data_IF_274760879074
#
_entry.id   IF_274760879074
#
_cell.length_a   1.000
_cell.length_b   1.000
_cell.length_c   1.000
_cell.angle_alpha   90.00
_cell.angle_beta   90.00
_cell.angle_gamma   90.00
#
_symmetry.space_group_name_H-M   'P 1'
#
loop_
_entity.id
_entity.type
_entity.pdbx_description
1 polymer ?
#
# COMPACT_ATOMS: atom_id res chain seq x y z
N UNK A 1 79.05 -68.10 -23.53
CA UNK A 1 78.99 -67.20 -22.91
C UNK A 1 79.33 -66.10 -23.06
N UNK A 2 78.35 -64.81 -23.90
CA UNK A 2 78.72 -63.07 -24.49
C UNK A 2 78.66 -62.59 -23.29
N UNK A 3 79.89 -62.32 -22.77
CA UNK A 3 80.28 -61.28 -21.97
C UNK A 3 80.20 -59.85 -22.94
N UNK A 4 79.26 -59.52 -22.58
CA UNK A 4 78.86 -58.03 -23.62
C UNK A 4 80.02 -57.46 -22.80
N UNK A 5 80.81 -56.26 -23.73
CA UNK A 5 82.47 -55.64 -23.24
C UNK A 5 82.10 -54.43 -22.08
N UNK A 6 82.85 -54.38 -21.12
CA UNK A 6 82.71 -53.47 -19.73
C UNK A 6 82.31 -52.34 -20.46
N UNK A 7 82.58 -51.63 -21.37
CA UNK A 7 82.58 -50.47 -22.15
C UNK A 7 80.70 -50.26 -22.16
N UNK A 8 80.32 -51.20 -22.92
CA UNK A 8 78.94 -51.09 -22.84
C UNK A 8 78.02 -51.10 -22.06
N UNK A 9 78.26 -51.96 -20.60
CA UNK A 9 78.06 -51.91 -19.80
C UNK A 9 78.51 -50.26 -18.93
N UNK A 10 79.45 -49.87 -18.94
CA UNK A 10 79.30 -48.53 -18.30
C UNK A 10 79.00 -47.27 -19.12
N UNK A 11 78.92 -47.49 -20.73
CA UNK A 11 77.68 -46.65 -21.19
C UNK A 11 75.97 -46.65 -20.85
N UNK A 12 75.94 -47.34 -20.90
CA UNK A 12 74.21 -47.89 -20.22
C UNK A 12 73.91 -47.51 -18.70
N UNK A 13 75.05 -47.65 -18.33
CA UNK A 13 74.61 -46.32 -16.73
C UNK A 13 75.09 -45.64 -16.88
N UNK A 14 75.96 -44.83 -17.75
CA UNK A 14 75.62 -43.11 -17.81
C UNK A 14 74.57 -42.91 -18.24
N UNK A 15 73.99 -43.33 -19.40
CA UNK A 15 72.76 -43.09 -19.95
C UNK A 15 71.42 -43.43 -18.86
N UNK A 16 71.56 -44.07 -18.22
CA UNK A 16 70.47 -44.60 -17.16
C UNK A 16 70.69 -43.47 -16.42
N UNK A 17 71.70 -43.02 -15.63
CA UNK A 17 72.08 -41.69 -14.87
C UNK A 17 71.30 -41.13 -14.81
N UNK A 18 71.74 -40.45 -16.76
CA UNK A 18 71.71 -38.78 -17.24
C UNK A 18 70.10 -38.63 -17.23
N UNK A 19 69.49 -40.37 -17.82
CA UNK A 19 67.75 -40.24 -17.70
C UNK A 19 67.08 -40.09 -16.13
N UNK A 20 67.89 -40.72 -15.01
CA UNK A 20 67.62 -40.31 -13.78
C UNK A 20 67.43 -39.24 -13.12
N UNK A 21 68.44 -38.41 -13.82
CA UNK A 21 68.78 -36.78 -13.79
C UNK A 21 67.27 -35.84 -14.21
N UNK A 22 67.51 -36.32 -15.42
CA UNK A 22 66.17 -35.77 -16.25
C UNK A 22 64.85 -35.59 -15.34
N UNK A 23 64.42 -37.05 -15.31
CA UNK A 23 63.30 -37.54 -14.40
C UNK A 23 63.02 -36.98 -13.14
N UNK A 24 64.21 -36.84 -11.69
CA UNK A 24 64.20 -35.88 -11.32
C UNK A 24 63.74 -34.79 -11.22
N UNK A 25 64.50 -33.87 -12.10
CA UNK A 25 64.35 -32.60 -12.60
C UNK A 25 63.13 -32.17 -12.85
N UNK A 26 62.43 -33.50 -13.37
CA UNK A 26 60.73 -33.08 -13.77
C UNK A 26 59.74 -33.26 -12.91
N UNK A 27 60.55 -34.50 -12.19
CA UNK A 27 59.23 -34.87 -10.83
C UNK A 27 59.46 -33.50 -9.42
N UNK A 28 60.52 -33.00 -9.86
CA UNK A 28 60.63 -31.38 -9.00
C UNK A 28 59.97 -30.12 -9.52
N UNK A 29 59.50 -30.18 -10.50
CA UNK A 29 58.74 -29.09 -11.37
C UNK A 29 57.44 -29.80 -11.00
N UNK A 30 57.00 -30.78 -11.52
CA UNK A 30 55.55 -31.44 -11.07
C UNK A 30 55.17 -31.11 -10.13
N UNK A 31 55.96 -31.23 -8.59
CA UNK A 31 55.64 -31.04 -7.74
C UNK A 31 55.35 -29.42 -7.24
N UNK A 32 56.30 -28.67 -7.81
CA UNK A 32 56.27 -27.11 -7.72
C UNK A 32 54.86 -26.44 -8.09
N UNK A 33 54.78 -26.92 -9.57
CA UNK A 33 53.71 -26.86 -10.39
C UNK A 33 52.26 -27.40 -9.56
N UNK A 34 52.23 -28.45 -9.03
CA UNK A 34 51.03 -28.88 -8.02
C UNK A 34 51.08 -28.43 -6.83
N UNK A 35 51.96 -27.65 -6.07
CA UNK A 35 52.18 -26.98 -5.33
C UNK A 35 51.79 -25.32 -5.80
N UNK A 36 51.57 -24.86 -6.67
CA UNK A 36 51.27 -23.74 -7.03
C UNK A 36 49.74 -23.85 -7.49
N UNK A 37 49.50 -24.77 -7.49
CA UNK A 37 48.03 -25.33 -8.98
C UNK A 37 47.39 -24.71 -7.15
N UNK A 38 47.73 -25.78 -6.32
CA UNK A 38 46.92 -25.67 -5.01
C UNK A 38 47.12 -24.43 -4.48
N UNK A 39 48.06 -23.34 -4.15
CA UNK A 39 47.92 -22.62 -3.61
C UNK A 39 46.69 -21.40 -4.73
N UNK A 40 46.66 -21.71 -5.90
CA UNK A 40 45.45 -21.08 -6.61
C UNK A 40 44.08 -21.44 -6.32
N UNK A 41 43.89 -22.75 -5.91
CA UNK A 41 42.82 -23.39 -5.37
C UNK A 41 42.02 -22.99 -4.15
N UNK A 42 42.99 -22.70 -3.20
CA UNK A 42 42.78 -22.25 -2.19
C UNK A 42 42.70 -20.23 -2.33
N UNK A 43 42.97 -19.95 -2.95
CA UNK A 43 42.80 -18.29 -3.50
C UNK A 43 41.80 -18.16 -3.88
N UNK A 44 41.10 -18.86 -4.78
CA UNK A 44 39.69 -18.98 -5.56
C UNK A 44 39.08 -19.31 -4.50
N UNK A 45 39.39 -20.32 -3.75
CA UNK A 45 37.87 -20.59 -2.88
C UNK A 45 38.11 -19.48 -2.12
N UNK A 46 38.64 -19.05 -0.96
CA UNK A 46 38.66 -17.83 -0.43
C UNK A 46 37.62 -16.29 -1.25
N UNK A 47 38.18 -16.35 -2.41
CA UNK A 47 37.84 -15.25 -3.25
C UNK A 47 35.93 -15.71 -3.33
N UNK A 48 36.00 -16.82 -3.42
CA UNK A 48 34.71 -17.32 -3.94
C UNK A 48 33.73 -17.17 -2.63
N UNK A 49 34.10 -17.20 -1.11
CA UNK A 49 33.35 -17.64 -0.15
C UNK A 49 33.47 -15.79 -0.01
N UNK A 50 34.41 -15.10 -0.11
CA UNK A 50 33.89 -13.16 -0.16
C UNK A 50 32.74 -13.06 -1.02
N UNK A 51 32.62 -13.64 -1.77
CA UNK A 51 31.76 -13.43 -2.67
C UNK A 51 30.21 -13.92 -2.36
N UNK A 52 30.28 -14.98 -2.26
CA UNK A 52 29.26 -15.22 -1.66
C UNK A 52 28.33 -14.87 -0.14
N UNK A 53 29.34 -14.27 0.72
CA UNK A 53 29.13 -13.57 1.81
C UNK A 53 28.34 -11.91 1.19
N UNK A 54 29.14 -11.47 0.26
CA UNK A 54 28.58 -10.24 -0.13
C UNK A 54 27.47 -10.25 -0.65
N UNK A 55 26.92 -11.02 -1.54
CA UNK A 55 25.56 -11.58 -2.24
C UNK A 55 24.82 -11.96 -0.93
N UNK A 56 24.74 -12.49 0.32
CA UNK A 56 23.77 -12.86 1.16
C UNK A 56 23.07 -11.43 1.98
N UNK A 57 24.75 -10.77 1.75
CA UNK A 57 24.26 -8.89 2.35
C UNK A 57 23.45 -8.31 1.26
N UNK A 58 23.27 -8.53 -0.17
CA UNK A 58 22.89 -7.72 -1.26
C UNK A 58 21.27 -8.22 -1.18
N UNK A 59 21.18 -9.84 -0.53
CA UNK A 59 19.75 -10.58 -0.39
C UNK A 59 19.06 -9.80 0.99
N UNK A 60 19.77 -9.26 1.62
CA UNK A 60 18.83 -8.86 3.15
C UNK A 60 18.61 -7.52 2.76
N UNK A 61 19.68 -6.68 1.97
CA UNK A 61 19.53 -5.51 1.93
C UNK A 61 17.80 -5.25 0.25
N UNK A 62 18.26 -6.33 -0.59
CA UNK A 62 16.86 -6.37 -1.08
C UNK A 62 15.22 -6.68 -0.25
N UNK A 63 15.41 -7.34 0.70
CA UNK A 63 14.21 -8.01 1.59
C UNK A 63 14.20 -6.62 2.69
N UNK A 64 14.83 -5.71 2.94
CA UNK A 64 14.96 -4.94 3.61
C UNK A 64 13.79 -3.77 2.49
N UNK A 65 14.56 -3.63 1.28
CA UNK A 65 14.11 -2.88 0.57
C UNK A 65 12.32 -2.98 0.37
N UNK A 66 12.16 -4.10 -0.03
CA UNK A 66 10.96 -4.50 -0.77
C UNK A 66 9.95 -4.37 0.98
N UNK A 67 9.99 -4.43 1.70
CA UNK A 67 9.63 -4.41 3.20
C UNK A 67 9.23 -3.08 2.89
N UNK A 68 10.27 -2.00 2.87
CA UNK A 68 9.47 -0.80 2.83
C UNK A 68 8.63 -0.53 1.33
N UNK A 69 8.64 -0.79 0.47
CA UNK A 69 7.45 -0.62 -0.64
C UNK A 69 6.64 -1.21 -0.64
N UNK A 70 6.55 -2.04 0.16
CA UNK A 70 4.93 -3.10 0.54
C UNK A 70 4.34 -2.07 1.72
N UNK A 71 5.15 -1.23 2.82
CA UNK A 71 4.79 -0.42 3.67
C UNK A 71 4.26 1.13 3.17
N UNK A 72 5.08 1.02 2.18
CA UNK A 72 4.85 2.79 1.16
C UNK A 72 3.30 2.31 0.63
N UNK A 73 3.19 0.85 -0.27
CA UNK A 73 1.94 0.93 -1.05
C UNK A 73 0.75 1.03 -0.07
N UNK A 74 1.10 0.09 1.09
CA UNK A 74 -0.41 0.57 2.17
C UNK A 74 -0.60 1.85 2.56
N UNK A 75 0.36 2.69 2.59
CA UNK A 75 0.25 3.67 3.05
C UNK A 75 -0.91 5.01 1.92
N UNK A 76 -0.09 4.32 0.79
CA UNK A 76 -0.57 5.12 -0.50
C UNK A 76 -2.30 4.81 -0.86
N UNK A 77 -2.44 3.37 -0.56
CA UNK A 77 -3.87 3.21 -0.69
C UNK A 77 -4.54 3.51 0.61
N UNK A 78 -4.02 3.86 1.66
CA UNK A 78 -5.23 4.66 2.86
C UNK A 78 -5.38 5.78 2.29
N UNK A 79 -4.28 6.73 1.92
CA UNK A 79 -4.40 7.94 1.04
C UNK A 79 -5.59 8.33 0.48
N UNK A 80 -5.73 7.14 -0.80
CA UNK A 80 -6.68 6.76 -2.10
C UNK A 80 -7.76 7.20 -1.65
N UNK A 81 -7.96 5.92 -0.41
CA UNK A 81 -9.17 6.15 0.69
C UNK A 81 -10.13 7.03 0.96
N UNK A 82 -8.61 7.81 1.77
CA UNK A 82 -9.17 8.84 2.82
C UNK A 82 -9.83 9.82 1.75
N UNK A 83 -9.08 10.17 0.29
CA UNK A 83 -9.24 11.33 -0.50
C UNK A 83 -10.85 10.51 -0.87
N UNK A 84 -10.94 9.65 -1.50
CA UNK A 84 -12.13 9.07 -1.99
C UNK A 84 -13.60 9.89 -0.73
N UNK A 85 -13.11 9.29 0.42
CA UNK A 85 -14.17 9.28 1.47
C UNK A 85 -14.51 11.19 1.54
N UNK A 86 -13.37 11.83 1.62
CA UNK A 86 -13.59 13.37 1.57
C UNK A 86 -14.23 14.11 0.60
N UNK A 87 -13.89 13.39 -0.42
CA UNK A 87 -15.04 13.88 -1.83
C UNK A 87 -16.36 13.83 -1.94
N UNK A 88 -16.88 12.22 -1.05
CA UNK A 88 -17.79 11.66 -0.71
C UNK A 88 -18.60 12.47 0.08
N UNK A 89 -18.10 12.93 1.38
CA UNK A 89 -18.15 13.65 2.70
C UNK A 89 -18.47 15.19 2.17
N UNK A 90 -17.46 16.10 0.85
CA UNK A 90 -17.85 16.90 0.51
C UNK A 90 -19.38 16.77 -0.06
N UNK A 91 -19.62 16.18 -1.49
CA UNK A 91 -20.49 15.88 -2.23
C UNK A 91 -22.00 16.01 -1.22
N UNK A 92 -22.01 14.83 0.01
CA UNK A 92 -23.10 14.85 0.37
C UNK A 92 -23.33 15.99 1.69
N UNK A 93 -22.11 17.14 1.88
CA UNK A 93 -22.27 18.11 2.66
C UNK A 93 -23.24 19.08 1.77
N UNK A 94 -22.71 19.05 0.51
CA UNK A 94 -23.28 19.33 -0.49
C UNK A 94 -24.53 19.30 -1.03
N UNK A 95 -24.97 18.28 -0.94
CA UNK A 95 -26.52 17.64 -1.16
C UNK A 95 -27.64 18.10 -0.40
N UNK A 96 -27.23 17.85 1.18
CA UNK A 96 -27.29 17.72 2.07
C UNK A 96 -28.55 19.58 2.02
N UNK A 97 -27.03 20.42 1.88
CA UNK A 97 -27.25 22.31 2.23
C UNK A 97 -27.97 22.20 0.36
N UNK A 98 -28.57 21.64 -0.53
CA UNK A 98 -28.79 22.17 -1.51
C UNK A 98 -30.47 21.81 -1.11
N UNK A 99 -30.57 20.57 -0.41
CA UNK A 99 -32.06 20.00 -0.13
C UNK A 99 -32.67 21.09 0.76
N UNK A 100 -31.51 22.12 2.15
CA UNK A 100 -32.45 22.15 2.64
C UNK A 100 -32.33 23.81 2.12
N UNK A 101 -31.86 24.47 1.16
CA UNK A 101 -32.21 25.74 0.84
C UNK A 101 -32.95 25.25 -0.35
N UNK A 102 -34.04 24.36 -0.42
CA UNK A 102 -34.69 24.20 -1.36
C UNK A 102 -36.32 25.03 -1.14
N UNK A 103 -36.78 25.47 -2.20
CA UNK A 103 -37.56 26.44 -2.24
C UNK A 103 -39.31 25.61 -1.72
N UNK A 104 -39.90 26.12 -0.58
CA UNK A 104 -40.88 25.45 -0.39
C UNK A 104 -42.30 26.45 -0.64
N UNK A 105 -43.24 25.38 -1.31
CA UNK A 105 -44.16 26.27 -2.19
C UNK A 105 -45.63 26.60 -0.37
N UNK A 106 -45.94 27.48 -0.69
CA UNK A 106 -46.81 27.83 0.42
C UNK A 106 -48.43 26.88 0.09
N UNK A 107 -48.16 26.12 1.40
CA UNK A 107 -49.80 25.47 1.81
C UNK A 107 -50.62 26.15 1.38
N UNK A 108 -52.10 26.12 1.21
CA UNK A 108 -53.68 26.48 1.56
C UNK A 108 -53.65 26.51 2.80
N UNK A 109 -54.26 27.52 3.38
CA UNK A 109 -54.83 27.27 4.94
C UNK A 109 -56.65 26.19 4.56
N UNK A 110 -56.76 25.64 4.82
CA UNK A 110 -57.80 24.68 4.51
C UNK A 110 -59.24 25.50 5.21
N UNK A 111 -59.07 26.56 6.11
CA UNK A 111 -60.45 27.18 6.27
C UNK A 111 -60.76 27.98 5.75
N UNK A 112 -59.57 28.96 4.95
CA UNK A 112 -59.69 30.24 4.20
C UNK A 112 -59.68 29.98 2.77
N UNK A 113 -58.87 28.89 1.86
CA UNK A 113 -58.69 28.73 1.49
C UNK A 113 -57.52 29.36 0.19
N UNK A 114 -56.75 30.16 1.01
CA UNK A 114 -55.63 30.84 0.86
C UNK A 114 -54.27 30.47 1.41
N UNK A 115 -53.11 30.97 0.68
CA UNK A 115 -51.83 30.62 1.32
C UNK A 115 -51.75 31.00 2.83
N UNK A 116 -51.07 29.82 3.14
CA UNK A 116 -50.60 30.23 4.71
C UNK A 116 -49.24 31.68 4.73
N UNK A 117 -50.11 32.47 5.64
CA UNK A 117 -49.16 33.76 5.91
C UNK A 117 -48.02 33.13 6.57
N UNK A 118 -46.36 34.09 6.41
CA UNK A 118 -45.47 33.74 7.02
C UNK A 118 -44.98 32.10 6.74
N UNK A 119 -45.50 31.34 5.85
CA UNK A 119 -44.81 30.20 5.49
C UNK A 119 -43.32 29.64 5.28
N UNK A 120 -42.71 29.10 6.17
CA UNK A 120 -41.16 29.02 5.25
C UNK A 120 -41.19 28.85 3.93
N UNK A 121 -39.63 29.58 3.64
CA UNK A 121 -39.46 29.23 2.01
C UNK A 121 -38.73 28.69 2.07
N UNK A 122 -37.96 27.50 2.66
CA UNK A 122 -37.01 26.68 2.42
C UNK A 122 -36.88 25.49 3.79
N UNK A 123 -36.70 24.42 3.89
CA UNK A 123 -37.04 23.49 4.71
C UNK A 123 -35.36 23.88 5.99
N UNK A 124 -34.60 24.89 5.61
CA UNK A 124 -34.14 25.74 6.67
C UNK A 124 -34.61 26.95 7.38
N UNK A 125 -35.58 27.51 6.91
CA UNK A 125 -36.65 28.24 7.22
C UNK A 125 -37.32 27.78 8.21
N UNK A 126 -38.08 26.38 7.78
CA UNK A 126 -38.93 25.32 8.26
C UNK A 126 -38.21 25.04 10.00
N UNK A 127 -36.96 24.90 10.10
CA UNK A 127 -36.23 24.28 10.79
C UNK A 127 -35.92 25.64 12.41
N UNK A 128 -36.06 26.45 11.80
CA UNK A 128 -35.62 28.10 12.47
C UNK A 128 -36.81 28.20 12.83
N UNK A 129 -38.52 27.95 13.03
CA UNK A 129 -39.45 28.51 12.98
C UNK A 129 -39.74 28.61 14.73
N UNK A 130 -40.11 29.59 15.20
CA UNK A 130 -40.56 29.71 16.51
C UNK A 130 -41.92 29.13 16.68
N UNK A 131 -42.26 28.79 18.07
CA UNK A 131 -42.90 28.39 19.00
C UNK A 131 -44.50 28.62 18.39
N UNK A 132 -45.19 30.03 18.60
CA UNK A 132 -46.11 30.57 17.74
C UNK A 132 -46.56 30.38 16.88
N UNK A 133 -45.07 30.80 15.77
CA UNK A 133 -45.43 30.61 14.34
C UNK A 133 -45.59 28.99 13.21
N UNK A 134 -45.29 28.49 14.14
CA UNK A 134 -45.49 26.74 13.96
C UNK A 134 -46.82 26.47 14.50
N UNK A 135 -47.05 26.47 15.79
CA UNK A 135 -48.62 26.60 15.92
C UNK A 135 -49.67 27.35 14.94
N UNK A 136 -49.49 28.04 14.62
CA UNK A 136 -50.21 29.07 13.48
C UNK A 136 -50.26 28.68 12.48
N UNK A 137 -49.27 27.73 11.62
CA UNK A 137 -49.20 27.21 10.76
C UNK A 137 -49.96 25.61 10.70
N UNK A 138 -50.00 25.29 12.03
CA UNK A 138 -50.43 23.91 12.00
C UNK A 138 -52.12 23.82 12.17
N UNK A 139 -52.24 24.79 12.68
CA UNK A 139 -53.59 25.45 13.20
C UNK A 139 -54.21 25.74 11.65
N UNK A 140 -54.11 26.58 11.20
CA UNK A 140 -54.44 26.82 9.19
C UNK A 140 -54.43 25.95 8.41
N UNK A 141 -53.47 24.83 8.63
CA UNK A 141 -53.60 23.08 7.95
C UNK A 141 -54.30 22.55 8.77
N UNK A 142 -55.59 22.75 9.65
CA UNK A 142 -56.43 21.86 10.27
C UNK A 142 -55.39 20.72 11.38
N UNK A 143 -54.30 21.06 11.48
CA UNK A 143 -53.70 20.12 12.42
C UNK A 143 -53.76 20.16 13.66
N UNK A 144 -54.43 20.02 14.51
CA UNK A 144 -54.21 20.29 15.80
C UNK A 144 -53.99 18.92 17.12
N UNK A 145 -52.27 19.58 17.21
CA UNK A 145 -51.46 19.08 18.29
C UNK A 145 -51.97 18.59 19.49
N UNK A 146 -51.38 17.97 20.30
CA UNK A 146 -51.98 18.30 21.56
C UNK A 146 -50.43 19.52 22.46
N UNK A 147 -51.18 20.12 23.12
CA UNK A 147 -50.43 21.60 23.74
C UNK A 147 -49.34 21.42 24.21
N UNK A 148 -48.88 20.87 24.77
CA UNK A 148 -47.38 20.36 25.35
C UNK A 148 -46.97 19.31 23.91
N UNK A 149 -46.89 19.37 22.85
CA UNK A 149 -45.96 18.67 21.74
C UNK A 149 -44.81 19.52 21.43
N UNK A 150 -43.50 18.74 21.48
CA UNK A 150 -42.34 19.37 21.14
C UNK A 150 -42.16 20.32 19.52
N UNK A 151 -41.88 21.27 19.43
CA UNK A 151 -41.34 21.92 18.61
C UNK A 151 -40.93 21.33 17.33
N UNK A 152 -39.93 20.43 17.68
CA UNK A 152 -39.57 19.54 16.39
C UNK A 152 -40.20 18.69 16.11
N UNK A 153 -41.21 18.16 16.63
CA UNK A 153 -42.62 17.18 16.44
C UNK A 153 -43.59 18.14 15.18
N UNK A 154 -43.70 19.34 15.92
CA UNK A 154 -44.71 20.90 15.40
C UNK A 154 -43.76 20.78 13.55
N UNK A 155 -42.55 21.10 13.96
CA UNK A 155 -42.08 21.27 12.52
C UNK A 155 -41.93 20.08 11.58
N UNK A 156 -41.38 18.94 12.39
CA UNK A 156 -42.17 17.34 11.28
C UNK A 156 -42.98 17.17 10.88
N UNK A 157 -44.82 17.41 11.27
CA UNK A 157 -45.57 17.83 11.10
C UNK A 157 -46.27 18.49 9.78
N UNK A 158 -45.34 19.40 9.38
CA UNK A 158 -45.31 20.96 8.80
C UNK A 158 -44.58 20.01 7.30
N UNK A 159 -43.58 19.64 7.85
CA UNK A 159 -42.88 19.09 6.93
C UNK A 159 -43.52 17.98 5.82
N UNK A 160 -43.72 17.08 6.37
CA UNK A 160 -44.73 15.71 6.17
C UNK A 160 -45.55 15.90 5.52
N UNK A 161 -46.59 16.70 6.16
CA UNK A 161 -47.97 17.84 5.18
C UNK A 161 -47.24 18.33 3.57
N UNK A 162 -46.57 18.92 3.89
CA UNK A 162 -45.83 19.43 2.56
C UNK A 162 -45.20 18.46 1.58
N UNK A 163 -44.49 17.44 2.15
CA UNK A 163 -44.03 16.36 1.22
C UNK A 163 -45.54 15.51 0.58
N UNK A 164 -46.39 15.79 0.84
CA UNK A 164 -47.60 14.99 0.58
C UNK A 164 -48.12 15.75 -0.33
N UNK A 165 -48.64 16.72 -0.55
CA UNK A 165 -49.24 18.07 -1.04
C UNK A 165 -48.40 18.04 -2.74
#
# INVERSE_FOLDING_TARGET
MDEQPLAVKAAALRHTRETLEVQLLVAQGNHEIMNAIRGLQQQMDARFQQMEARFQQIDARFQQIDARFQQTNTRLKRLENESVNREISVMNAILLKQQMDSRLQALINVHTGQEIPNFPHTIQDLLQLDEPTADAILIALGLNLPPNTALTVKRESIRRRWMIV
#
